data_IF_177292840173
#
_entry.id   IF_177292840173
#
_cell.length_a   1.000
_cell.length_b   1.000
_cell.length_c   1.000
_cell.angle_alpha   90.00
_cell.angle_beta   90.00
_cell.angle_gamma   90.00
#
_symmetry.space_group_name_H-M   'P 1'
#
loop_
_entity.id
_entity.type
_entity.pdbx_description
1 polymer ?
2 water ?
#
# COMPACT_ATOMS: atom_id res chain seq x y z
N UNK A 1 -10.76 -9.44 4.00
CA UNK A 1 -9.38 -8.89 3.98
C UNK A 1 -9.47 -7.37 4.12
N UNK A 2 -8.62 -6.84 4.98
CA UNK A 2 -8.70 -5.44 5.41
C UNK A 2 -7.42 -4.66 5.21
N UNK A 3 -7.55 -3.35 4.96
CA UNK A 3 -6.39 -2.50 4.82
C UNK A 3 -6.67 -1.10 5.38
N UNK A 4 -5.61 -0.43 5.82
CA UNK A 4 -5.67 0.97 6.26
C UNK A 4 -5.35 1.83 5.07
N UNK A 5 -6.32 2.66 4.73
CA UNK A 5 -6.23 3.51 3.56
C UNK A 5 -6.26 4.98 3.91
N UNK A 6 -5.51 5.77 3.17
CA UNK A 6 -5.38 7.18 3.47
C UNK A 6 -6.58 8.05 3.16
N UNK A 7 -7.41 7.67 2.20
CA UNK A 7 -8.53 8.53 1.79
C UNK A 7 -9.83 7.75 1.83
N UNK A 8 -10.15 7.01 0.78
CA UNK A 8 -11.40 6.27 0.71
C UNK A 8 -11.17 4.77 0.62
N UNK A 9 -12.17 4.01 1.03
CA UNK A 9 -12.19 2.56 0.79
C UNK A 9 -12.43 2.35 -0.69
N UNK A 10 -11.95 1.21 -1.20
CA UNK A 10 -12.20 0.84 -2.60
C UNK A 10 -13.67 0.51 -2.76
N UNK A 11 -14.13 0.49 -4.01
CA UNK A 11 -15.53 0.22 -4.30
C UNK A 11 -15.97 -1.13 -3.77
N UNK A 12 -15.06 -2.09 -3.77
CA UNK A 12 -15.36 -3.44 -3.30
C UNK A 12 -15.25 -3.60 -1.78
N UNK A 13 -15.01 -2.51 -1.04
CA UNK A 13 -14.79 -2.60 0.40
C UNK A 13 -15.82 -1.80 1.17
N UNK A 14 -15.98 -2.14 2.45
CA UNK A 14 -16.74 -1.32 3.40
C UNK A 14 -15.85 -0.76 4.52
N UNK A 15 -16.23 0.42 4.98
CA UNK A 15 -15.51 1.08 6.04
C UNK A 15 -15.90 0.39 7.34
N UNK A 16 -14.90 -0.17 8.00
CA UNK A 16 -15.09 -0.87 9.27
C UNK A 16 -14.64 -0.07 10.48
N UNK A 17 -13.73 0.87 10.29
CA UNK A 17 -13.24 1.66 11.41
C UNK A 17 -12.15 2.63 10.98
N UNK A 18 -11.20 2.89 11.87
CA UNK A 18 -10.08 3.79 11.59
C UNK A 18 -8.77 3.14 11.97
N UNK A 19 -7.69 3.69 11.40
CA UNK A 19 -6.32 3.40 11.88
C UNK A 19 -5.58 4.67 12.23
N UNK A 20 -4.65 4.54 13.18
CA UNK A 20 -3.75 5.64 13.55
C UNK A 20 -2.33 5.08 13.49
N UNK A 21 -1.52 5.57 12.53
CA UNK A 21 -0.17 5.10 12.30
C UNK A 21 0.74 6.30 12.13
N UNK A 22 1.76 6.43 12.98
CA UNK A 22 2.66 7.54 12.96
C UNK A 22 1.99 8.91 13.03
N UNK A 23 0.92 9.03 13.83
CA UNK A 23 0.18 10.28 13.92
C UNK A 23 -0.85 10.54 12.84
N UNK A 24 -0.83 9.77 11.76
CA UNK A 24 -1.75 9.95 10.64
C UNK A 24 -2.98 9.02 10.75
N UNK A 25 -4.16 9.56 10.48
CA UNK A 25 -5.38 8.79 10.52
C UNK A 25 -5.75 8.20 9.17
N UNK A 26 -6.20 6.95 9.19
CA UNK A 26 -6.57 6.20 8.03
C UNK A 26 -7.99 5.69 8.23
N UNK A 27 -8.63 5.31 7.13
CA UNK A 27 -9.86 4.55 7.18
C UNK A 27 -9.51 3.08 7.07
N UNK A 28 -10.14 2.27 7.90
CA UNK A 28 -9.93 0.84 7.88
C UNK A 28 -11.04 0.22 7.06
N UNK A 29 -10.62 -0.39 5.95
CA UNK A 29 -11.51 -0.87 4.89
C UNK A 29 -11.41 -2.39 4.76
N UNK A 30 -12.54 -3.10 4.69
CA UNK A 30 -12.53 -4.57 4.53
C UNK A 30 -13.36 -5.00 3.34
N UNK A 31 -12.91 -6.04 2.63
CA UNK A 31 -13.55 -6.44 1.36
C UNK A 31 -15.00 -6.79 1.64
N UNK B 1 1.46 -8.67 5.59
CA UNK B 1 0.03 -8.57 5.99
C UNK B 1 -0.04 -7.91 7.35
N UNK B 2 -1.07 -7.10 7.55
CA UNK B 2 -1.29 -6.45 8.83
C UNK B 2 -2.60 -6.91 9.39
N UNK B 3 -2.69 -6.98 10.72
CA UNK B 3 -3.83 -7.49 11.42
C UNK B 3 -4.12 -6.60 12.61
N UNK B 4 -5.40 -6.40 12.90
CA UNK B 4 -5.85 -5.70 14.11
C UNK B 4 -6.11 -6.74 15.18
N UNK B 5 -5.26 -6.71 16.22
CA UNK B 5 -5.33 -7.64 17.34
C UNK B 5 -5.60 -6.93 18.63
N UNK B 6 -6.37 -7.58 19.49
CA UNK B 6 -6.83 -6.97 20.71
C UNK B 6 -5.74 -6.54 21.71
N UNK B 7 -4.72 -7.36 21.90
CA UNK B 7 -3.75 -7.06 22.97
C UNK B 7 -2.33 -7.12 22.45
N UNK B 8 -1.93 -8.24 21.86
CA UNK B 8 -0.54 -8.44 21.55
C UNK B 8 -0.43 -8.74 20.07
N UNK B 9 0.69 -8.36 19.47
CA UNK B 9 1.12 -8.83 18.15
C UNK B 9 1.74 -10.23 18.28
N UNK B 10 1.72 -10.98 17.18
CA UNK B 10 2.45 -12.23 17.07
C UNK B 10 3.93 -11.94 17.02
N UNK B 11 4.70 -12.98 17.25
CA UNK B 11 6.15 -12.85 17.34
C UNK B 11 6.79 -12.54 15.99
N UNK B 12 6.05 -12.75 14.91
CA UNK B 12 6.52 -12.46 13.55
C UNK B 12 6.08 -11.08 13.10
N UNK B 13 5.47 -10.32 14.01
CA UNK B 13 4.86 -9.06 13.66
C UNK B 13 5.43 -7.89 14.45
N UNK B 14 5.41 -6.71 13.84
CA UNK B 14 5.79 -5.47 14.50
C UNK B 14 4.53 -4.64 14.79
N UNK B 15 4.44 -4.08 15.99
CA UNK B 15 3.41 -3.07 16.25
C UNK B 15 3.66 -1.81 15.42
N UNK B 16 2.73 -1.48 14.54
CA UNK B 16 2.87 -0.31 13.67
C UNK B 16 1.94 0.86 14.06
N UNK B 17 0.81 0.58 14.70
CA UNK B 17 -0.08 1.61 15.19
C UNK B 17 -1.31 0.99 15.79
N UNK B 18 -2.47 1.63 15.63
CA UNK B 18 -3.68 1.14 16.25
C UNK B 18 -4.84 1.12 15.28
N UNK B 19 -5.81 0.27 15.55
CA UNK B 19 -7.05 0.32 14.82
C UNK B 19 -8.14 0.70 15.80
N UNK B 20 -9.18 1.39 15.34
CA UNK B 20 -10.33 1.65 16.21
C UNK B 20 -11.54 1.10 15.47
N UNK B 21 -12.15 0.06 16.02
CA UNK B 21 -13.29 -0.63 15.41
C UNK B 21 -14.42 -0.76 16.47
N UNK B 22 -15.58 -0.18 16.17
CA UNK B 22 -16.72 -0.20 17.07
C UNK B 22 -16.41 0.38 18.43
N UNK B 23 -15.56 1.40 18.48
CA UNK B 23 -15.21 2.04 19.73
C UNK B 23 -14.13 1.33 20.53
N UNK B 24 -13.59 0.24 19.98
CA UNK B 24 -12.62 -0.57 20.68
C UNK B 24 -11.27 -0.39 20.02
N UNK B 25 -10.23 -0.19 20.82
CA UNK B 25 -8.88 -0.05 20.28
C UNK B 25 -8.18 -1.41 20.13
N UNK B 26 -7.55 -1.60 18.98
CA UNK B 26 -6.75 -2.76 18.68
C UNK B 26 -5.32 -2.30 18.32
N UNK B 27 -4.37 -3.21 18.44
CA UNK B 27 -3.04 -2.96 17.92
C UNK B 27 -2.94 -3.40 16.49
N UNK B 28 -2.37 -2.56 15.65
CA UNK B 28 -2.16 -2.85 14.24
C UNK B 28 -0.77 -3.44 14.10
N UNK B 29 -0.72 -4.74 13.77
CA UNK B 29 0.49 -5.55 13.79
C UNK B 29 0.80 -6.00 12.37
N UNK B 30 2.03 -5.79 11.90
CA UNK B 30 2.39 -6.12 10.52
C UNK B 30 3.57 -7.07 10.46
N UNK B 31 3.51 -8.05 9.57
CA UNK B 31 4.74 -8.76 9.23
C UNK B 31 5.65 -7.88 8.40
N UNK B 32 6.91 -8.28 8.29
CA UNK B 32 7.89 -7.48 7.57
C UNK B 32 7.45 -7.22 6.11
N UNK B 33 6.93 -8.26 5.46
CA UNK B 33 6.44 -8.18 4.10
C UNK B 33 5.15 -8.98 3.96
N UNK C 1 14.84 8.58 -13.19
CA UNK C 1 13.80 7.85 -13.95
C UNK C 1 13.59 6.48 -13.32
N UNK C 2 12.34 6.09 -13.15
CA UNK C 2 12.04 4.79 -12.57
C UNK C 2 11.25 3.92 -13.52
N UNK C 3 11.44 2.61 -13.37
CA UNK C 3 10.74 1.64 -14.19
C UNK C 3 10.33 0.41 -13.35
N UNK C 4 9.16 -0.13 -13.67
CA UNK C 4 8.75 -1.45 -13.17
C UNK C 4 9.39 -2.49 -14.08
N UNK C 5 10.30 -3.29 -13.53
CA UNK C 5 11.04 -4.25 -14.31
C UNK C 5 10.65 -5.70 -14.01
N UNK C 6 10.52 -6.51 -15.05
CA UNK C 6 10.11 -7.90 -14.89
C UNK C 6 11.16 -8.81 -14.22
N UNK C 7 12.44 -8.50 -14.37
CA UNK C 7 13.49 -9.34 -13.81
C UNK C 7 14.42 -8.50 -12.94
N UNK C 8 15.54 -8.05 -13.46
CA UNK C 8 16.52 -7.32 -12.65
C UNK C 8 16.44 -5.83 -12.87
N UNK C 9 16.85 -5.09 -11.84
CA UNK C 9 17.23 -3.71 -12.06
C UNK C 9 18.48 -3.70 -12.90
N UNK C 10 18.64 -2.64 -13.67
CA UNK C 10 19.88 -2.41 -14.38
C UNK C 10 21.00 -2.17 -13.39
N UNK C 11 22.23 -2.37 -13.83
CA UNK C 11 23.39 -2.21 -12.95
C UNK C 11 23.49 -0.79 -12.40
N UNK C 12 22.96 0.18 -13.14
CA UNK C 12 23.04 1.58 -12.74
C UNK C 12 21.82 2.00 -11.95
N UNK C 13 20.98 1.04 -11.60
CA UNK C 13 19.73 1.35 -10.93
C UNK C 13 19.71 0.82 -9.52
N UNK C 14 18.81 1.40 -8.74
CA UNK C 14 18.56 1.00 -7.37
C UNK C 14 17.15 0.43 -7.25
N UNK C 15 17.03 -0.71 -6.57
CA UNK C 15 15.74 -1.28 -6.23
C UNK C 15 15.09 -0.41 -5.15
N UNK C 16 13.94 0.17 -5.48
CA UNK C 16 13.25 1.07 -4.59
C UNK C 16 12.00 0.43 -3.99
N UNK C 17 11.42 -0.53 -4.72
CA UNK C 17 10.25 -1.24 -4.23
C UNK C 17 9.75 -2.27 -5.21
N UNK C 18 8.44 -2.47 -5.23
CA UNK C 18 7.78 -3.43 -6.09
C UNK C 18 6.66 -2.79 -6.91
N UNK C 19 6.32 -3.43 -8.02
CA UNK C 19 5.03 -3.17 -8.68
C UNK C 19 4.22 -4.42 -8.89
N UNK C 20 2.89 -4.25 -8.92
CA UNK C 20 1.98 -5.33 -9.26
C UNK C 20 1.06 -4.83 -10.38
N UNK C 21 1.20 -5.45 -11.55
CA UNK C 21 0.46 -5.12 -12.74
C UNK C 21 -0.10 -6.39 -13.37
N UNK C 22 -1.43 -6.48 -13.48
CA UNK C 22 -2.06 -7.62 -14.07
C UNK C 22 -1.70 -8.94 -13.40
N UNK C 23 -1.58 -8.91 -12.07
CA UNK C 23 -1.23 -10.06 -11.28
C UNK C 23 0.24 -10.42 -11.28
N UNK C 24 1.03 -9.74 -12.10
CA UNK C 24 2.47 -10.02 -12.20
C UNK C 24 3.27 -9.06 -11.34
N UNK C 25 4.26 -9.61 -10.65
CA UNK C 25 5.17 -8.81 -9.82
C UNK C 25 6.40 -8.34 -10.57
N UNK C 26 6.75 -7.08 -10.29
CA UNK C 26 7.87 -6.38 -10.91
C UNK C 26 8.71 -5.82 -9.79
N UNK C 27 9.97 -5.54 -10.09
CA UNK C 27 10.84 -4.76 -9.19
C UNK C 27 10.80 -3.31 -9.66
N UNK C 28 10.57 -2.40 -8.73
CA UNK C 28 10.59 -0.98 -9.07
C UNK C 28 11.99 -0.44 -8.90
N UNK C 29 12.57 -0.05 -10.03
CA UNK C 29 14.00 0.32 -10.11
C UNK C 29 14.15 1.77 -10.56
N UNK C 30 15.03 2.53 -9.93
CA UNK C 30 15.22 3.95 -10.29
C UNK C 30 16.68 4.25 -10.52
N UNK C 31 16.93 5.14 -11.44
CA UNK C 31 18.27 5.66 -11.64
C UNK C 31 18.58 6.66 -10.52
N UNK D 1 3.86 7.96 -20.20
CA UNK D 1 4.81 7.78 -19.06
C UNK D 1 4.05 7.32 -17.81
N UNK D 2 4.69 6.49 -17.00
CA UNK D 2 4.03 5.90 -15.81
C UNK D 2 4.66 6.42 -14.54
N UNK D 3 3.82 6.61 -13.53
CA UNK D 3 4.21 7.25 -12.28
C UNK D 3 3.55 6.51 -11.12
N UNK D 4 4.26 6.41 -10.00
CA UNK D 4 3.68 5.95 -8.74
C UNK D 4 3.14 7.13 -7.94
N UNK D 5 1.83 7.16 -7.73
CA UNK D 5 1.14 8.26 -7.08
C UNK D 5 0.45 7.75 -5.85
N UNK D 6 0.40 8.61 -4.85
CA UNK D 6 -0.12 8.15 -3.57
C UNK D 6 -1.60 7.85 -3.56
N UNK D 7 -2.43 8.66 -4.19
CA UNK D 7 -3.85 8.38 -4.04
C UNK D 7 -4.60 8.26 -5.36
N UNK D 8 -4.49 9.30 -6.15
CA UNK D 8 -5.24 9.41 -7.38
C UNK D 8 -4.29 9.46 -8.56
N UNK D 9 -4.72 8.91 -9.68
CA UNK D 9 -4.08 9.16 -10.96
C UNK D 9 -4.62 10.49 -11.53
N UNK D 10 -3.85 11.11 -12.41
CA UNK D 10 -4.33 12.28 -13.13
C UNK D 10 -5.41 11.87 -14.12
N UNK D 11 -6.17 12.88 -14.54
CA UNK D 11 -7.26 12.64 -15.48
C UNK D 11 -6.74 12.22 -16.84
N UNK D 12 -5.47 12.50 -17.12
CA UNK D 12 -4.82 12.10 -18.38
C UNK D 12 -4.24 10.66 -18.29
N UNK D 13 -4.45 10.01 -17.14
CA UNK D 13 -3.84 8.73 -16.85
C UNK D 13 -4.84 7.64 -16.56
N UNK D 14 -4.35 6.44 -16.75
CA UNK D 14 -5.11 5.24 -16.41
C UNK D 14 -4.38 4.50 -15.30
N UNK D 15 -5.14 4.04 -14.32
CA UNK D 15 -4.62 3.14 -13.30
C UNK D 15 -4.28 1.80 -13.94
N UNK D 16 -3.00 1.44 -13.92
CA UNK D 16 -2.56 0.15 -14.48
C UNK D 16 -2.16 -0.86 -13.42
N UNK D 17 -1.86 -0.40 -12.21
CA UNK D 17 -1.50 -1.31 -11.15
C UNK D 17 -1.15 -0.58 -9.89
N UNK D 18 -0.27 -1.18 -9.12
CA UNK D 18 0.20 -0.59 -7.88
C UNK D 18 1.71 -0.65 -7.74
N UNK D 19 2.22 0.29 -6.97
CA UNK D 19 3.58 0.24 -6.43
C UNK D 19 3.58 0.05 -4.91
N UNK D 20 4.61 -0.66 -4.41
CA UNK D 20 4.83 -0.76 -3.00
C UNK D 20 6.23 -0.23 -2.72
N UNK D 21 6.33 0.88 -2.02
CA UNK D 21 7.60 1.52 -1.69
C UNK D 21 7.64 1.82 -0.20
N UNK D 22 8.66 1.32 0.50
CA UNK D 22 8.79 1.56 1.93
C UNK D 22 7.58 1.12 2.73
N UNK D 23 6.87 0.10 2.26
CA UNK D 23 5.69 -0.41 2.95
C UNK D 23 4.41 0.35 2.65
N UNK D 24 4.52 1.36 1.80
CA UNK D 24 3.38 2.18 1.45
C UNK D 24 2.86 1.82 0.06
N UNK D 25 1.54 1.77 -0.06
CA UNK D 25 0.91 1.44 -1.33
C UNK D 25 0.61 2.69 -2.13
N UNK D 26 1.06 2.66 -3.39
CA UNK D 26 0.83 3.70 -4.37
C UNK D 26 0.08 3.11 -5.57
N UNK D 27 -0.57 3.97 -6.34
CA UNK D 27 -1.19 3.57 -7.59
C UNK D 27 -0.23 3.83 -8.71
N UNK D 28 -0.10 2.87 -9.61
CA UNK D 28 0.74 2.99 -10.79
C UNK D 28 -0.14 3.50 -11.92
N UNK D 29 0.16 4.71 -12.33
CA UNK D 29 -0.66 5.47 -13.28
C UNK D 29 0.11 5.77 -14.57
N UNK D 30 -0.45 5.47 -15.73
CA UNK D 30 0.26 5.72 -17.01
C UNK D 30 -0.54 6.64 -17.92
N UNK D 31 0.11 7.63 -18.53
CA UNK D 31 -0.58 8.60 -19.38
C UNK D 31 -1.12 7.96 -20.64
N UNK D 32 -2.26 8.45 -21.11
CA UNK D 32 -2.91 7.87 -22.28
C UNK D 32 -3.15 8.91 -23.36
N UNK D 33 -2.85 10.17 -23.05
CA UNK D 33 -2.94 11.27 -24.00
C UNK D 33 -1.70 12.14 -23.82
#
# INVERSE_FOLDING_TARGET
>A
VCSCRLVFCRRTELRVGNCLIGGVSFTYCCTRV
>B
VCSCRLVFCRRTELRVGNCLIGGVSFTYCCTRV
>C
VCSCRLVFCRRTELRVGNCLIGGVSFTYCCTRV
>D
VCSCRLVFCRRTELRVGNCLIGGVSFTYCCTRV
#
